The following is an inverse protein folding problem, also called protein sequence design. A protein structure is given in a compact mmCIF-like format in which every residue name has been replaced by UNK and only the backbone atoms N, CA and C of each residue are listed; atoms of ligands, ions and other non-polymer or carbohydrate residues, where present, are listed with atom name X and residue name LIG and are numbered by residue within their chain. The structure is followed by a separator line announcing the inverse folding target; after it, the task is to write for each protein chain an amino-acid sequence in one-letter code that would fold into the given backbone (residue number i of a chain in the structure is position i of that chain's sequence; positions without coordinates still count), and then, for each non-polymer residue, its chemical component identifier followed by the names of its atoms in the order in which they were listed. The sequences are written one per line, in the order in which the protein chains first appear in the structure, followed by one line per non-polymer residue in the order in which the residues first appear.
data_IF_200851360891
#
_entry.id   IF_200851360891
#
_cell.length_a   1.000
_cell.length_b   1.000
_cell.length_c   1.000
_cell.angle_alpha   90.00
_cell.angle_beta   90.00
_cell.angle_gamma   90.00
#
_symmetry.space_group_name_H-M   'P 1'
#
loop_
_entity.id
_entity.type
_entity.pdbx_description
1 polymer ?
#
# COMPACT_ATOMS: atom_id res chain seq x y z
N UNK A 1 -2.42 -19.64 14.93
CA UNK A 1 -1.38 -19.34 14.32
C UNK A 1 -1.06 -19.05 13.40
N UNK A 2 -2.20 -19.77 12.29
CA UNK A 2 -1.82 -18.99 10.84
C UNK A 2 -2.39 -17.84 10.38
N UNK A 3 -2.95 -17.40 11.32
CA UNK A 3 -3.41 -16.16 10.33
C UNK A 3 -2.03 -15.00 10.93
N UNK A 4 -1.22 -14.97 11.74
CA UNK A 4 0.20 -14.51 12.46
C UNK A 4 0.28 -14.74 10.75
N UNK A 5 0.97 -16.16 9.88
CA UNK A 5 1.83 -15.98 8.83
C UNK A 5 1.37 -15.40 7.61
N UNK A 6 -0.39 -14.91 7.48
CA UNK A 6 -0.24 -13.42 6.48
C UNK A 6 -0.22 -12.41 6.81
N UNK A 7 0.16 -11.69 8.42
CA UNK A 7 0.53 -10.54 8.60
C UNK A 7 1.43 -10.71 8.16
N UNK A 8 3.24 -11.41 8.34
CA UNK A 8 4.34 -11.34 8.04
C UNK A 8 4.70 -12.18 6.75
N UNK A 9 3.71 -12.22 5.93
CA UNK A 9 3.93 -12.60 4.58
C UNK A 9 3.88 -11.47 4.17
N UNK A 10 2.55 -10.50 4.23
CA UNK A 10 2.13 -9.02 3.58
C UNK A 10 3.39 -8.25 4.53
N UNK A 11 4.02 -8.21 5.61
CA UNK A 11 5.34 -6.80 5.97
C UNK A 11 6.41 -7.48 4.74
N UNK A 12 6.48 -8.69 4.41
CA UNK A 12 7.48 -9.12 3.49
C UNK A 12 7.36 -9.13 1.89
N UNK A 13 6.24 -9.07 1.20
CA UNK A 13 5.89 -8.56 0.21
C UNK A 13 6.16 -7.04 0.12
N UNK A 14 5.31 -6.34 1.42
CA UNK A 14 5.82 -4.97 1.37
C UNK A 14 7.31 -4.72 1.02
N UNK A 15 8.31 -5.65 2.20
CA UNK A 15 9.73 -4.81 1.70
C UNK A 15 10.38 -5.26 0.61
N UNK A 16 9.99 -5.99 0.01
CA UNK A 16 10.07 -6.83 -0.96
C UNK A 16 9.68 -5.36 -2.32
N UNK A 17 8.89 -5.06 -2.23
CA UNK A 17 7.93 -3.98 -2.99
C UNK A 17 9.17 -2.52 -3.21
N UNK A 18 9.38 -2.06 -2.02
CA UNK A 18 10.76 -1.11 -1.38
C UNK A 18 11.94 -1.17 -2.67
N UNK A 19 12.31 -2.44 -3.06
CA UNK A 19 13.33 -2.43 -3.31
C UNK A 19 13.34 -3.00 -5.01
N UNK A 20 11.67 -2.81 -5.31
CA UNK A 20 11.71 -3.23 -7.18
C UNK A 20 10.73 -1.99 -7.50
N UNK A 21 11.00 -2.01 -8.77
CA UNK A 21 10.26 -0.73 -9.88
C UNK A 21 8.84 -0.44 -9.10
N UNK A 22 8.27 0.66 -8.68
CA UNK A 22 7.22 0.57 -8.20
C UNK A 22 6.50 1.53 -9.69
N UNK A 23 7.24 2.58 -10.09
CA UNK A 23 6.98 2.93 -11.54
C UNK A 23 7.71 2.92 -12.94
N UNK A 24 7.45 2.72 -13.67
CA UNK A 24 8.65 2.95 -15.03
C UNK A 24 8.34 3.88 -16.09
N UNK A 25 8.80 4.46 -16.44
CA UNK A 25 8.97 5.43 -18.11
C UNK A 25 7.96 4.66 -18.96
N UNK A 26 7.14 5.28 -19.64
CA UNK A 26 5.77 5.19 -20.88
C UNK A 26 6.46 5.13 -22.07
N UNK A 27 7.59 5.64 -22.50
CA UNK A 27 7.90 5.65 -23.33
C UNK A 27 9.22 4.47 -23.54
N UNK A 28 10.37 4.68 -22.31
CA UNK A 28 11.33 3.90 -22.52
C UNK A 28 11.51 2.43 -21.97
N UNK A 29 9.91 2.68 -21.28
CA UNK A 29 9.85 1.32 -20.20
C UNK A 29 11.64 0.82 -19.39
N UNK A 30 11.95 1.85 -18.95
CA UNK A 30 12.94 2.30 -18.12
C UNK A 30 12.75 2.01 -16.56
N UNK A 31 12.45 1.81 -15.82
CA UNK A 31 12.55 1.49 -14.37
C UNK A 31 13.07 3.24 -13.80
N UNK A 32 12.01 3.97 -13.45
CA UNK A 32 12.58 5.40 -13.12
C UNK A 32 12.06 5.44 -11.38
N UNK A 33 11.57 4.81 -10.62
CA UNK A 33 11.59 4.81 -9.22
C UNK A 33 11.12 3.68 -8.65
N UNK A 34 12.17 3.07 -8.01
CA UNK A 34 11.85 1.91 -6.87
C UNK A 34 10.64 2.36 -5.80
N UNK A 35 10.14 1.25 -5.19
CA UNK A 35 9.47 1.49 -3.97
C UNK A 35 9.78 2.27 -2.92
N UNK A 36 10.80 2.09 -2.67
CA UNK A 36 11.67 3.00 -1.49
C UNK A 36 11.91 4.40 -1.85
N UNK A 37 12.09 4.43 -3.26
CA UNK A 37 12.33 5.88 -3.24
C UNK A 37 10.95 6.15 -3.54
N UNK A 38 9.89 6.38 -3.82
CA UNK A 38 7.82 6.46 -4.06
C UNK A 38 7.93 6.68 -2.58
N UNK A 39 8.85 5.82 -1.14
CA UNK A 39 8.39 6.11 0.10
C UNK A 39 9.20 7.18 0.31
N UNK A 40 10.41 7.59 0.12
CA UNK A 40 11.13 9.03 0.81
C UNK A 40 10.46 10.03 0.07
N UNK A 41 9.96 10.15 -1.16
CA UNK A 41 10.26 11.30 -1.95
C UNK A 41 8.55 11.58 -2.42
N UNK A 42 7.35 10.69 -1.90
CA UNK A 42 6.40 10.68 -2.26
C UNK A 42 5.16 11.94 -1.72
N UNK A 43 6.01 12.01 -0.19
CA UNK A 43 5.34 12.97 0.08
C UNK A 43 5.24 14.76 -0.69
N UNK A 44 6.51 14.86 -1.49
CA UNK A 44 6.80 15.79 -2.34
C UNK A 44 5.35 16.10 -3.40
N UNK A 45 4.76 15.35 -3.76
CA UNK A 45 3.08 15.38 -4.21
C UNK A 45 2.42 16.87 -3.61
N UNK A 46 2.65 16.85 -2.50
CA UNK A 46 2.11 17.74 -1.41
C UNK A 46 2.49 19.05 -1.89
N UNK A 47 3.36 19.28 -2.25
CA UNK A 47 4.23 20.91 -3.24
C UNK A 47 3.63 21.48 -4.39
N UNK A 48 2.88 19.74 -5.38
CA UNK A 48 2.85 20.36 -6.49
C UNK A 48 1.25 20.00 -7.07
N UNK A 49 0.68 19.43 -5.80
CA UNK A 49 -1.60 19.36 -5.68
C UNK A 49 -0.99 18.24 -6.63
N UNK A 50 -0.39 17.29 -6.83
CA UNK A 50 -0.72 15.95 -7.39
C UNK A 50 -1.56 15.49 -6.21
N UNK A 51 -2.66 15.63 -6.31
CA UNK A 51 -3.77 14.78 -4.80
C UNK A 51 -3.80 13.27 -5.29
N UNK A 52 -3.77 12.48 -6.59
CA UNK A 52 -3.93 10.84 -6.78
C UNK A 52 -2.47 10.67 -6.18
N UNK A 53 -1.41 11.44 -6.63
CA UNK A 53 -0.18 10.63 -5.96
C UNK A 53 -0.05 10.86 -4.65
N UNK A 54 -0.17 12.24 -4.19
CA UNK A 54 -0.42 12.22 -2.48
C UNK A 54 -0.90 11.08 -2.04
N UNK A 55 -2.43 10.92 -2.19
CA UNK A 55 -3.15 10.05 -1.62
C UNK A 55 -2.64 8.76 -1.75
N UNK A 56 -2.10 8.15 -3.20
CA UNK A 56 -1.31 6.81 -3.23
C UNK A 56 -0.48 6.78 -2.42
N UNK A 57 0.26 7.69 -2.16
CA UNK A 57 1.46 7.86 -1.08
C UNK A 57 0.81 7.39 -0.16
N UNK A 58 -0.17 8.29 0.58
CA UNK A 58 -0.57 8.30 2.21
C UNK A 58 -1.24 6.88 2.54
N UNK A 59 -1.75 5.78 0.94
CA UNK A 59 -1.85 4.48 1.72
C UNK A 59 -0.57 3.83 2.37
N UNK A 60 0.82 3.56 2.39
CA UNK A 60 1.90 3.47 2.85
C UNK A 60 1.80 3.74 4.11
N UNK A 61 0.99 5.16 4.80
CA UNK A 61 1.14 5.63 6.47
C UNK A 61 -0.27 4.66 6.78
N UNK A 62 -0.88 4.38 6.27
CA UNK A 62 -2.50 3.80 6.70
C UNK A 62 -1.86 2.58 6.88
N UNK A 63 -1.47 1.61 5.94
CA UNK A 63 -0.80 0.00 6.39
C UNK A 63 -0.37 0.23 7.55
N UNK A 64 0.71 0.73 7.41
CA UNK A 64 1.85 0.96 9.06
C UNK A 64 1.27 0.86 9.98
N UNK A 65 0.08 2.00 10.37
CA UNK A 65 -0.91 2.01 11.22
C UNK A 65 -1.36 0.80 11.77
N UNK A 66 -1.71 0.76 10.85
CA UNK A 66 -2.97 -0.67 11.08
C UNK A 66 -2.07 -1.85 10.93
N UNK A 67 -1.00 -2.06 10.56
CA UNK A 67 0.11 -3.52 10.89
C UNK A 67 0.47 -3.74 12.10
N UNK A 68 1.33 -2.05 12.66
CA UNK A 68 2.07 -1.83 13.85
C UNK A 68 0.95 -2.35 14.95
N UNK A 69 -0.60 -1.73 14.84
CA UNK A 69 -1.69 -2.32 15.90
C UNK A 69 -2.57 -3.88 15.34
N UNK A 70 -1.60 -4.51 15.29
CA UNK A 70 -2.00 -5.78 14.89
C UNK A 70 -2.66 -6.21 15.69
N UNK A 71 -2.27 -6.22 17.08
CA UNK A 71 -3.00 -6.96 18.21
C UNK A 71 -4.23 -6.58 18.82
N UNK A 72 -4.76 -5.10 18.00
CA UNK A 72 -5.99 -4.78 18.82
C UNK A 72 -7.22 -5.11 17.97
N UNK A 73 -7.96 -5.31 18.16
CA UNK A 73 -9.67 -5.61 17.57
C UNK A 73 -10.61 -3.69 16.98
N UNK A 74 -9.80 -2.70 17.29
CA UNK A 74 -10.67 -1.84 17.18
C UNK A 74 -10.83 -1.48 15.51
N UNK A 75 -12.25 -1.29 15.67
CA UNK A 75 -12.59 -0.80 13.89
C UNK A 75 -11.74 0.01 13.40
N UNK A 76 -11.12 1.21 14.06
CA UNK A 76 -10.59 2.15 13.37
C UNK A 76 -9.32 1.66 13.02
N UNK A 77 -8.27 0.41 13.28
CA UNK A 77 -7.71 -0.48 12.29
C UNK A 77 -7.77 -0.98 11.07
N UNK A 78 -9.08 -1.77 10.94
CA UNK A 78 -9.77 -2.16 10.30
C UNK A 78 -10.08 -1.04 9.26
N UNK A 79 -10.84 0.11 9.80
CA UNK A 79 -10.53 1.12 8.45
C UNK A 79 -9.79 1.65 7.96
N UNK A 80 -8.52 2.10 8.70
CA UNK A 80 -7.43 2.30 8.17
C UNK A 80 -6.97 1.09 7.33
N UNK A 81 -6.76 0.00 7.77
CA UNK A 81 -6.66 -1.39 6.87
C UNK A 81 -7.20 -1.01 5.06
N UNK A 82 -8.17 -0.67 5.43
CA UNK A 82 -9.67 -0.64 3.97
C UNK A 82 -8.91 0.68 3.29
N UNK A 83 -9.06 1.70 3.78
CA UNK A 83 -8.89 3.00 3.29
C UNK A 83 -7.15 3.03 2.60
N UNK A 84 -6.07 2.53 3.24
CA UNK A 84 -4.74 2.16 2.75
C UNK A 84 -5.05 1.13 1.30
N UNK A 85 -6.19 0.27 0.69
CA UNK A 85 -5.97 -0.29 -0.12
C UNK A 85 -6.69 0.69 -1.28
N UNK A 86 -7.88 1.23 -0.52
CA UNK A 86 -8.73 2.44 -1.65
C UNK A 86 -7.55 3.48 -1.98
N UNK A 87 -6.88 3.74 -1.24
CA UNK A 87 -6.01 4.80 -1.96
C UNK A 87 -5.03 4.48 -2.32
N UNK A 88 -4.28 3.11 -1.93
CA UNK A 88 -3.32 2.72 -3.19
C UNK A 88 -4.05 2.39 -4.46
N UNK A 89 -4.97 1.86 -4.99
CA UNK A 89 -5.50 2.00 -6.06
C UNK A 89 -5.61 3.07 -6.77
N UNK A 90 -5.56 4.43 -6.22
CA UNK A 90 -5.53 5.69 -6.86
C UNK A 90 -3.96 6.00 -7.45
N UNK A 91 -3.19 5.18 -7.22
CA UNK A 91 -1.88 5.06 -8.14
C UNK A 91 -1.76 4.56 -9.86
N UNK A 92 -3.02 3.92 -9.80
CA UNK A 92 -3.56 3.57 -11.54
C UNK A 92 -3.61 5.26 -12.25
N UNK A 93 -4.30 5.75 -12.03
CA UNK A 93 -4.48 7.34 -12.20
C UNK A 93 -3.56 7.99 -12.45
N UNK A 94 -1.97 7.89 -11.96
CA UNK A 94 -1.16 8.76 -12.55
C UNK A 94 0.21 8.25 -13.08
N UNK A 95 -0.60 9.20 -14.06
CA UNK A 95 0.29 9.23 -15.60
C UNK A 95 1.64 10.10 -16.10
N UNK A 96 1.80 10.69 -14.46
CA UNK A 96 3.29 11.26 -14.89
C UNK A 96 3.73 11.85 -13.06
N UNK A 97 5.14 11.69 -13.14
CA UNK A 97 5.39 11.86 -11.55
C UNK A 97 6.78 12.84 -11.79
N UNK A 98 7.08 13.64 -10.79
CA UNK A 98 7.93 14.65 -10.54
C UNK A 98 9.50 14.36 -10.62
N UNK A 99 10.21 14.20 -11.30
CA UNK A 99 11.92 13.39 -11.60
C UNK A 99 12.65 14.24 -10.21
N UNK A 100 12.26 15.88 -10.27
CA UNK A 100 13.42 16.47 -9.40
C UNK A 100 12.40 17.46 -8.84
N UNK A 101 13.32 18.91 -7.97
CA UNK A 101 12.73 19.99 -7.59
C UNK A 101 12.51 20.99 -8.56
N UNK A 102 13.06 21.06 -9.25
CA UNK A 102 13.42 21.75 -10.55
C UNK A 102 11.73 21.59 -11.28
N UNK A 103 10.64 21.05 -10.39
CA UNK A 103 9.42 20.94 -11.36
C UNK A 103 9.27 20.27 -12.53
N UNK A 104 10.13 18.99 -13.44
CA UNK A 104 10.43 18.24 -14.38
C UNK A 104 9.08 16.90 -13.83
N UNK A 105 8.63 16.54 -15.00
CA UNK A 105 7.94 15.73 -14.96
C UNK A 105 8.20 14.56 -16.01
N UNK A 106 7.75 13.31 -15.79
CA UNK A 106 7.79 12.18 -16.71
C UNK A 106 6.45 11.34 -16.71
N UNK A 107 6.25 11.25 -18.05
CA UNK A 107 5.39 9.99 -17.72
C UNK A 107 5.13 8.84 -17.15
N UNK A 108 4.77 8.32 -16.44
CA UNK A 108 4.67 7.17 -15.73
C UNK A 108 3.54 5.97 -15.95
N UNK A 109 4.31 4.82 -15.97
CA UNK A 109 3.14 3.76 -15.43
C UNK A 109 3.13 2.52 -14.43
N UNK A 110 2.22 2.05 -13.95
CA UNK A 110 2.32 1.43 -12.69
C UNK A 110 3.27 -0.10 -13.22
N UNK A 111 4.45 -0.19 -12.08
CA UNK A 111 5.21 -1.92 -12.01
C UNK A 111 5.45 -2.78 -11.05
N UNK A 112 5.73 -3.63 -11.21
CA UNK A 112 5.55 -4.98 -10.53
C UNK A 112 5.61 -4.29 -9.08
N UNK A 113 6.64 -3.52 -8.59
CA UNK A 113 6.99 -3.16 -7.10
C UNK A 113 5.85 -2.64 -6.73
N UNK A 114 5.23 -1.70 -7.61
CA UNK A 114 3.61 -1.45 -6.72
C UNK A 114 2.17 -2.33 -6.74
N UNK A 115 2.73 -3.54 -7.51
CA UNK A 115 1.95 -4.76 -7.52
C UNK A 115 2.15 -5.47 -5.89
N UNK A 116 3.40 -5.02 -5.90
CA UNK A 116 4.19 -5.94 -4.33
C UNK A 116 3.21 -5.28 -3.35
N UNK A 117 3.44 -4.07 -3.57
CA UNK A 117 2.64 -2.82 -2.21
C UNK A 117 1.22 -3.10 -2.20
N UNK A 118 0.19 -3.18 -3.12
CA UNK A 118 -1.36 -3.60 -3.12
C UNK A 118 -1.36 -4.91 -2.67
N UNK A 119 -0.47 -5.42 -3.25
CA UNK A 119 -0.60 -7.09 -2.41
C UNK A 119 -0.77 -7.20 -1.50
N UNK A 120 0.50 -6.83 -0.81
CA UNK A 120 0.66 -6.49 1.00
C UNK A 120 0.00 -6.02 1.79
N UNK A 121 -0.97 -5.03 1.23
CA UNK A 121 -1.84 -3.74 1.77
C UNK A 121 -3.22 -5.02 1.68
N UNK A 122 -3.62 -5.86 0.42
CA UNK A 122 -4.72 -6.50 0.45
C UNK A 122 -4.17 -7.60 1.58
N UNK A 123 -3.29 -8.57 1.53
CA UNK A 123 -3.11 -9.25 2.65
C UNK A 123 -3.00 -8.77 3.85
N UNK A 124 -2.66 -7.86 4.21
CA UNK A 124 -2.93 -6.61 5.62
C UNK A 124 -4.53 -6.85 5.92
N UNK A 125 -5.10 -6.39 4.83
CA UNK A 125 -6.57 -5.85 5.28
C UNK A 125 -7.31 -7.47 5.35
N UNK A 126 -6.99 -8.94 4.68
CA UNK A 126 -7.43 -9.49 4.96
C UNK A 126 -7.61 -10.56 6.26
N UNK A 127 -6.14 -10.31 6.92
CA UNK A 127 -5.74 -10.52 8.46
C UNK A 127 -6.27 -9.23 9.91
N UNK A 128 -6.49 -8.38 8.86
CA UNK A 128 -7.31 -7.61 9.89
C UNK A 128 -8.99 -7.72 10.27
N UNK A 129 -9.62 -7.97 8.58
CA UNK A 129 -10.69 -8.30 8.61
C UNK A 129 -10.90 -9.77 9.13
N UNK A 130 -10.18 -10.94 9.93
CA UNK A 130 -10.13 -11.86 9.87
C UNK A 130 -10.35 -11.90 11.74
N UNK A 131 -9.35 -10.76 12.08
CA UNK A 131 -9.30 -10.50 13.42
C UNK A 131 -10.68 -9.63 14.11
N UNK A 132 -10.76 -8.31 13.63
CA UNK A 132 -11.73 -8.21 13.90
C UNK A 132 -13.31 -8.93 14.04
N UNK A 133 -13.54 -9.74 13.01
CA UNK A 133 -14.35 -11.02 13.30
C UNK A 133 -14.56 -12.21 14.09
N UNK A 134 -13.09 -12.37 14.50
CA UNK A 134 -12.84 -13.82 14.69
C UNK A 134 -14.11 -14.20 15.91
N UNK A 135 -14.45 -13.60 16.40
CA UNK A 135 -15.54 -14.12 17.48
C UNK A 135 -16.51 -14.39 16.95
N UNK A 136 -17.17 -14.21 15.40
CA UNK A 136 -18.65 -14.03 15.16
C UNK A 136 -18.25 -15.29 14.19
N UNK A 137 -17.01 -15.18 14.07
CA UNK A 137 -16.37 -16.55 12.79
C UNK A 137 -16.54 -17.42 13.51
N UNK A 138 -15.64 -17.78 15.15
CA UNK A 138 -15.88 -18.97 15.55
C UNK A 138 -17.58 -19.55 16.61
N UNK A 139 -18.25 -18.49 16.36
CA UNK A 139 -19.66 -18.50 16.82
C UNK A 139 -20.49 -19.29 16.31
N UNK A 140 -20.22 -19.03 14.92
CA UNK A 140 -20.99 -19.91 13.54
C UNK A 140 -20.28 -21.52 13.63
N UNK A 141 -19.13 -21.47 13.48
CA UNK A 141 -18.42 -22.43 13.43
C UNK A 141 -18.85 -23.94 14.95
N UNK A 142 -19.11 -23.37 15.59
CA UNK A 142 -19.77 -24.30 16.59
C UNK A 142 -20.63 -24.41 16.82
N UNK A 143 -21.64 -24.00 16.16
CA UNK A 143 -22.80 -24.42 15.76
C UNK A 143 -23.40 -25.53 14.84
N UNK A 144 -22.21 -26.28 14.21
CA UNK A 144 -22.36 -26.98 13.17
C UNK A 144 -21.37 -28.45 14.04
#
# INVERSE_FOLDING_TARGET
MYLKWILWTSIIFYLIACFLNAFKDTKNNKGMYKGGVCLFFGWMSFMFTDWFALIAWFANILYWISVINYDKTDLLFFVFSISSILSSCLAFFIKKLLINEAGTYVPVKVSWGFYFWLTSMVMGGFYRYFIQYQDIINSLFNFF
#
